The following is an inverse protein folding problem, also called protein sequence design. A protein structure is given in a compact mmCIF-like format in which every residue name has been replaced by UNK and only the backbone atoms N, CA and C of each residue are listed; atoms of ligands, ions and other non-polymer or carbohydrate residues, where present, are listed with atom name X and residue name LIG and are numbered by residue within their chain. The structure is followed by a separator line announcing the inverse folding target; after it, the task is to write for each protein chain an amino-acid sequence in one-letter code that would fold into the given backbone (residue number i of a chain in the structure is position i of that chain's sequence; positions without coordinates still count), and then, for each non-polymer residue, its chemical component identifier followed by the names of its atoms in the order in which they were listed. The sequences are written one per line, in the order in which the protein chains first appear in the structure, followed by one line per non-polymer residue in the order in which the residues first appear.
data_IF_097041522365
#
_entry.id   IF_097041522365
#
_cell.length_a   1.000
_cell.length_b   1.000
_cell.length_c   1.000
_cell.angle_alpha   90.00
_cell.angle_beta   90.00
_cell.angle_gamma   90.00
#
_symmetry.space_group_name_H-M   'P 1'
#
loop_
_entity.id
_entity.type
_entity.pdbx_description
1 polymer ?
#
# COMPACT_ATOMS: atom_id res chain seq x y z
N UNK A 1 2.42 -14.40 -5.03
CA UNK A 1 2.15 -12.56 -5.73
C UNK A 1 3.25 -12.02 -5.69
N UNK A 2 4.16 -11.34 -6.73
CA UNK A 2 5.15 -10.24 -5.87
C UNK A 2 4.68 -9.00 -5.49
N UNK A 3 5.58 -9.06 -4.66
CA UNK A 3 5.71 -8.07 -3.30
C UNK A 3 5.57 -6.84 -3.99
N UNK A 4 5.10 -5.83 -3.63
CA UNK A 4 5.46 -4.45 -3.98
C UNK A 4 6.93 -4.24 -3.74
N UNK A 5 7.58 -2.95 -4.72
CA UNK A 5 8.87 -3.02 -4.56
C UNK A 5 9.41 -2.69 -2.71
N UNK A 6 8.27 -1.85 -2.08
CA UNK A 6 8.64 -1.43 -0.91
C UNK A 6 8.26 -2.58 0.37
N UNK A 7 7.68 -3.60 -0.14
CA UNK A 7 7.12 -4.49 0.87
C UNK A 7 8.11 -5.46 0.89
N UNK A 8 8.37 -6.06 2.19
CA UNK A 8 9.14 -7.57 2.25
C UNK A 8 8.28 -8.87 3.02
N UNK A 9 8.85 -9.44 3.42
CA UNK A 9 8.01 -10.91 4.11
C UNK A 9 8.63 -12.20 3.00
N UNK A 10 7.79 -12.92 3.37
CA UNK A 10 7.39 -14.48 2.87
C UNK A 10 7.05 -14.38 1.32
N UNK A 11 7.72 -14.90 0.59
CA UNK A 11 7.51 -15.23 -1.05
C UNK A 11 7.73 -17.43 -0.88
N UNK A 12 6.56 -17.47 -1.83
CA UNK A 12 6.84 -18.82 -2.18
C UNK A 12 7.65 -18.84 -3.58
N UNK A 13 8.96 -19.66 -3.74
CA UNK A 13 9.37 -19.77 -5.24
C UNK A 13 8.96 -21.10 -5.42
N UNK A 14 8.56 -21.40 -7.01
CA UNK A 14 8.08 -22.79 -7.30
C UNK A 14 9.50 -23.27 -8.47
N UNK A 15 9.66 -24.49 -8.73
CA UNK A 15 11.01 -24.98 -9.37
C UNK A 15 10.39 -25.87 -10.45
N UNK A 16 10.89 -25.87 -11.89
CA UNK A 16 10.32 -27.32 -12.28
C UNK A 16 9.02 -27.18 -12.59
N UNK A 17 8.57 -28.51 -12.33
CA UNK A 17 7.23 -28.89 -12.33
C UNK A 17 6.51 -28.27 -11.55
N UNK A 18 6.33 -27.85 -10.35
CA UNK A 18 6.01 -27.19 -9.63
C UNK A 18 5.69 -25.96 -10.12
N UNK A 19 6.21 -25.17 -10.92
CA UNK A 19 5.44 -23.60 -11.73
C UNK A 19 4.39 -23.69 -12.37
N UNK A 20 3.79 -25.02 -12.73
CA UNK A 20 2.29 -25.10 -13.15
C UNK A 20 1.56 -25.26 -11.87
N UNK A 21 1.93 -25.26 -10.92
CA UNK A 21 0.95 -25.24 -9.64
C UNK A 21 0.80 -23.23 -9.37
N UNK A 22 1.41 -22.89 -10.25
CA UNK A 22 1.04 -21.41 -10.11
C UNK A 22 -0.15 -20.46 -9.68
N UNK A 23 -0.86 -21.20 -10.58
CA UNK A 23 -2.45 -20.62 -10.79
C UNK A 23 -2.79 -20.49 -9.08
N UNK A 24 -2.60 -21.80 -8.84
CA UNK A 24 -3.40 -22.15 -7.37
C UNK A 24 -2.63 -21.48 -6.23
N UNK A 25 -1.51 -21.35 -5.90
CA UNK A 25 -0.39 -20.78 -5.16
C UNK A 25 -0.94 -19.23 -5.24
N UNK A 26 -1.15 -18.83 -6.10
CA UNK A 26 -1.71 -17.12 -6.68
C UNK A 26 -3.23 -16.92 -5.87
N UNK A 27 -3.81 -18.13 -5.56
CA UNK A 27 -5.25 -18.18 -4.82
C UNK A 27 -4.71 -17.79 -3.43
N UNK A 28 -3.54 -18.36 -3.21
CA UNK A 28 -3.71 -18.54 -1.21
C UNK A 28 -4.02 -16.91 -0.76
N UNK A 29 -4.55 -17.29 0.48
CA UNK A 29 -4.73 -16.67 0.84
C UNK A 29 -3.27 -15.98 2.22
N UNK A 30 -3.09 -14.56 2.17
CA UNK A 30 -2.23 -14.06 2.76
C UNK A 30 -1.81 -13.29 4.03
N UNK A 31 -1.24 -13.20 4.67
CA UNK A 31 -1.18 -12.07 6.05
C UNK A 31 -0.44 -11.37 6.16
N UNK A 32 -0.56 -9.78 6.31
CA UNK A 32 0.25 -8.76 6.26
C UNK A 32 0.36 -8.14 7.73
N UNK A 33 1.65 -7.48 8.39
CA UNK A 33 1.84 -6.82 9.09
C UNK A 33 2.05 -5.28 8.15
N UNK A 34 1.39 -4.32 8.46
CA UNK A 34 1.48 -2.50 8.06
C UNK A 34 1.37 -1.89 8.90
N UNK A 35 1.59 -0.63 8.92
CA UNK A 35 1.24 0.90 9.73
C UNK A 35 0.77 1.63 8.75
N UNK A 36 -0.11 2.24 9.54
CA UNK A 36 -0.87 3.49 9.05
C UNK A 36 -0.16 4.53 9.53
N UNK A 37 0.85 5.39 8.45
CA UNK A 37 1.30 6.52 9.02
C UNK A 37 0.63 7.68 8.43
N UNK A 38 0.26 8.67 9.48
CA UNK A 38 -0.59 9.64 9.85
C UNK A 38 -0.33 11.20 9.21
N UNK A 39 -0.94 11.98 8.80
CA UNK A 39 -0.37 13.17 8.70
C UNK A 39 0.09 13.78 7.26
N UNK A 40 0.65 12.39 6.11
CA UNK A 40 0.88 12.76 5.32
C UNK A 40 0.72 11.68 3.99
N UNK A 41 -0.30 12.03 3.37
CA UNK A 41 -0.55 11.16 2.03
C UNK A 41 0.25 11.62 0.48
N UNK A 42 0.54 10.02 -0.03
CA UNK A 42 1.19 10.10 -1.31
C UNK A 42 0.23 9.90 -2.15
N UNK A 43 0.71 9.68 -3.94
CA UNK A 43 -0.21 9.46 -4.74
C UNK A 43 -0.13 7.81 -5.07
N UNK A 44 0.98 7.41 -4.60
CA UNK A 44 1.10 5.59 -4.22
C UNK A 44 0.29 5.26 -3.14
N UNK A 45 -0.11 5.97 -2.20
CA UNK A 45 -0.70 5.46 -0.76
C UNK A 45 0.79 4.88 -0.17
N UNK A 46 1.73 4.74 -0.31
CA UNK A 46 3.36 4.26 0.21
C UNK A 46 4.26 5.24 0.47
N UNK A 47 4.82 5.03 0.76
CA UNK A 47 6.46 5.84 0.74
C UNK A 47 7.11 6.07 -0.33
N UNK A 48 6.69 4.88 -1.58
CA UNK A 48 7.38 5.84 -3.00
C UNK A 48 6.68 6.30 -3.48
N UNK A 49 5.53 6.99 -3.43
CA UNK A 49 4.75 8.58 -3.76
C UNK A 49 4.93 9.72 -3.37
N UNK A 50 4.74 10.47 -4.83
CA UNK A 50 5.29 11.78 -4.28
C UNK A 50 3.94 12.13 -3.07
N UNK A 51 4.24 13.53 -2.35
CA UNK A 51 3.71 13.71 -1.20
C UNK A 51 2.73 14.44 -1.92
N UNK A 52 1.17 14.57 -1.65
CA UNK A 52 0.45 15.43 -1.76
C UNK A 52 -0.55 16.27 -1.05
N UNK A 53 -0.48 15.41 0.26
CA UNK A 53 -0.87 16.64 1.08
C UNK A 53 -0.23 16.05 2.96
N UNK A 54 -0.49 17.42 3.43
CA UNK A 54 0.63 16.78 4.78
C UNK A 54 -0.35 17.79 5.27
N UNK A 55 -0.72 17.05 6.83
CA UNK A 55 -1.98 17.58 7.99
C UNK A 55 -1.04 17.46 9.40
N UNK A 56 -0.83 18.27 9.83
CA UNK A 56 -0.11 17.78 11.32
C UNK A 56 -1.12 17.82 12.57
N UNK A 57 -2.40 18.19 12.23
CA UNK A 57 -3.58 17.78 13.01
C UNK A 57 -3.94 16.82 13.56
N UNK A 58 -3.83 16.49 12.81
CA UNK A 58 -4.44 15.05 12.40
C UNK A 58 -4.24 13.36 14.12
N UNK A 59 -3.82 13.81 15.06
CA UNK A 59 -3.73 13.08 15.87
C UNK A 59 -4.90 12.87 16.35
N UNK A 60 -6.12 13.96 16.66
CA UNK A 60 -7.52 13.80 16.56
C UNK A 60 -8.59 12.52 16.27
N UNK A 61 -7.79 11.98 15.27
CA UNK A 61 -8.44 11.43 14.12
C UNK A 61 -8.51 9.61 14.45
N UNK A 62 -7.20 9.35 15.50
CA UNK A 62 -6.78 8.15 15.69
C UNK A 62 -8.14 7.09 16.03
N UNK A 63 -9.15 7.35 16.74
CA UNK A 63 -10.56 6.49 17.00
C UNK A 63 -11.27 6.45 15.54
N UNK A 64 -11.61 7.78 14.66
CA UNK A 64 -11.89 7.81 13.55
C UNK A 64 -11.40 6.33 12.75
N UNK A 65 -9.79 6.85 12.47
CA UNK A 65 -9.27 5.59 11.90
C UNK A 65 -9.41 4.15 12.32
N UNK A 66 -9.47 3.94 13.47
CA UNK A 66 -9.86 2.52 14.35
C UNK A 66 -10.97 2.32 13.86
N UNK A 67 -12.48 2.99 13.75
CA UNK A 67 -13.48 2.43 14.09
C UNK A 67 -13.82 2.22 12.36
N UNK A 68 -13.17 3.31 11.51
CA UNK A 68 -12.78 2.97 10.08
C UNK A 68 -12.65 1.24 9.98
N UNK A 69 -11.35 0.90 10.39
CA UNK A 69 -10.47 -0.47 10.49
C UNK A 69 -11.21 -1.29 10.37
N UNK A 70 -12.36 -0.83 11.61
CA UNK A 70 -13.36 -2.32 12.03
C UNK A 70 -14.66 -2.60 11.52
N UNK A 71 -15.13 -1.38 10.76
CA UNK A 71 -16.56 -1.04 10.52
C UNK A 71 -16.23 -1.88 9.09
N UNK A 72 -15.53 -0.52 8.64
CA UNK A 72 -15.84 -0.60 6.45
C UNK A 72 -14.36 -1.37 6.19
N UNK A 73 -13.12 -1.99 6.73
CA UNK A 73 -12.32 -2.88 6.02
C UNK A 73 -12.37 -4.12 6.29
N UNK A 74 -12.67 -4.11 7.42
CA UNK A 74 -13.13 -5.59 8.07
C UNK A 74 -14.29 -6.18 7.09
N UNK A 75 -15.03 -5.73 6.81
CA UNK A 75 -16.29 -6.11 5.86
C UNK A 75 -15.91 -5.29 4.68
N UNK A 76 -14.46 -5.19 3.89
CA UNK A 76 -15.14 -5.26 2.36
C UNK A 76 -14.73 -6.22 1.61
N UNK A 77 -15.62 -6.34 0.25
CA UNK A 77 -16.15 -7.50 -0.13
C UNK A 77 -15.39 -7.09 -1.94
N UNK A 78 -15.25 -5.82 -2.28
CA UNK A 78 -14.66 -5.61 -3.87
C UNK A 78 -13.46 -4.43 -3.32
N UNK A 79 -12.24 -3.96 -4.01
CA UNK A 79 -11.29 -3.59 -4.19
C UNK A 79 -11.17 -3.06 -5.80
N UNK A 80 -11.23 -1.67 -5.78
CA UNK A 80 -10.50 -1.09 -7.56
C UNK A 80 -9.53 -1.77 -7.41
N UNK A 81 -8.64 -1.66 -8.21
CA UNK A 81 -6.73 -1.80 -8.60
C UNK A 81 -6.91 -0.34 -8.55
N UNK A 82 -5.26 -0.50 -8.02
CA UNK A 82 -4.49 0.95 -7.58
C UNK A 82 -3.92 1.33 -9.27
N UNK A 83 -3.97 2.44 -9.38
CA UNK A 83 -4.12 3.35 -10.47
C UNK A 83 -2.26 2.96 -10.96
N UNK A 84 -1.21 3.47 -9.70
CA UNK A 84 -0.07 2.48 -10.19
C UNK A 84 0.18 0.97 -9.67
N UNK A 85 -0.60 0.34 -10.73
CA UNK A 85 0.04 -1.36 -10.45
C UNK A 85 0.02 -1.69 -11.63
N UNK A 86 0.30 -3.03 -11.88
CA UNK A 86 1.09 -4.06 -13.04
C UNK A 86 -0.30 -4.74 -13.36
N UNK A 87 -1.94 -4.55 -12.86
CA UNK A 87 -2.69 -4.80 -13.79
C UNK A 87 -2.62 -4.24 -15.08
N UNK A 88 -2.93 -4.96 -16.16
CA UNK A 88 -2.73 -4.83 -17.23
C UNK A 88 -4.50 -4.71 -18.19
N UNK A 89 -4.63 -3.58 -18.57
CA UNK A 89 -5.93 -3.14 -19.32
C UNK A 89 -5.80 -2.25 -20.28
N UNK A 90 -6.90 -2.53 -21.37
CA UNK A 90 -7.05 -1.66 -22.74
C UNK A 90 -7.66 -0.61 -23.17
N UNK A 91 -6.76 0.57 -23.10
CA UNK A 91 -7.34 1.68 -23.36
C UNK A 91 -6.93 2.38 -24.35
N UNK A 92 -7.71 1.77 -25.86
CA UNK A 92 -7.17 2.44 -27.29
C UNK A 92 -6.69 1.69 -27.81
N UNK A 93 -6.31 1.68 -29.06
CA UNK A 93 -5.33 0.52 -30.16
C UNK A 93 -4.55 0.13 -29.16
N UNK A 94 -4.11 -0.84 -30.18
CA UNK A 94 -2.60 -1.87 -29.44
C UNK A 94 -2.96 -2.53 -27.95
N UNK A 95 -1.57 -3.17 -27.94
CA UNK A 95 -1.74 -3.87 -26.72
C UNK A 95 -2.41 -3.59 -25.31
N UNK A 96 -2.89 -4.78 -24.60
CA UNK A 96 -2.74 -3.98 -23.15
C UNK A 96 -1.57 -3.81 -22.37
N UNK A 97 -1.58 -2.45 -21.66
CA UNK A 97 -0.60 -1.85 -20.77
C UNK A 97 -0.59 -1.62 -19.54
N UNK A 98 0.09 -1.99 -18.20
CA UNK A 98 -0.45 -1.69 -16.96
C UNK A 98 -1.18 -0.33 -16.69
N UNK A 99 -1.54 -0.34 -15.31
CA UNK A 99 -2.45 0.80 -15.06
C UNK A 99 -1.50 1.99 -14.63
N UNK A 100 0.14 1.25 -14.09
CA UNK A 100 1.07 2.71 -14.06
C UNK A 100 1.33 3.68 -15.48
N UNK A 101 1.18 2.58 -16.39
CA UNK A 101 1.36 3.19 -17.57
C UNK A 101 0.68 4.27 -17.89
N UNK A 102 -0.42 3.80 -18.06
CA UNK A 102 -1.99 4.55 -18.04
C UNK A 102 -1.79 6.18 -17.50
N UNK A 103 -1.54 5.80 -15.99
CA UNK A 103 -1.59 6.52 -15.15
C UNK A 103 -0.63 7.69 -15.46
N UNK A 104 0.63 7.40 -15.79
CA UNK A 104 2.05 8.19 -15.85
C UNK A 104 1.79 9.04 -17.24
N UNK A 105 0.78 8.35 -18.25
CA UNK A 105 0.35 9.17 -19.44
C UNK A 105 -0.82 10.72 -19.17
N UNK A 106 -0.79 10.35 -17.58
CA UNK A 106 -2.26 11.57 -17.26
C UNK A 106 -3.47 11.11 -18.13
N UNK A 107 -3.96 9.88 -18.94
CA UNK A 107 -5.09 9.51 -19.05
C UNK A 107 -6.00 8.22 -18.54
N UNK A 108 -5.91 7.87 -17.16
CA UNK A 108 -6.13 6.70 -16.80
C UNK A 108 -6.97 7.71 -15.61
N UNK A 109 -8.59 7.59 -15.85
CA UNK A 109 -9.66 7.99 -15.49
C UNK A 109 -10.21 6.63 -14.15
N UNK A 110 -10.66 7.74 -12.51
CA UNK A 110 -11.30 6.40 -12.06
C UNK A 110 -11.96 5.41 -12.64
N UNK A 111 -12.96 5.67 -13.66
CA UNK A 111 -13.49 4.80 -13.79
C UNK A 111 -13.14 3.76 -14.86
N UNK A 112 -11.51 3.88 -15.17
CA UNK A 112 -10.87 2.68 -16.09
C UNK A 112 -10.72 1.68 -14.95
N UNK A 113 -10.29 1.81 -13.87
CA UNK A 113 -10.24 0.81 -12.59
C UNK A 113 -10.66 -0.35 -12.09
N UNK A 114 -10.65 -1.33 -13.11
CA UNK A 114 -11.32 -2.46 -12.79
C UNK A 114 -11.43 -2.90 -10.70
N UNK A 115 -12.58 -3.57 -10.33
CA UNK A 115 -12.59 -3.95 -9.26
C UNK A 115 -12.16 -5.22 -9.24
N UNK A 116 -12.49 -5.85 -8.38
CA UNK A 116 -12.08 -7.17 -7.73
C UNK A 116 -12.74 -7.68 -6.46
N UNK A 117 -13.36 -8.89 -6.26
CA UNK A 117 -13.41 -9.43 -5.31
C UNK A 117 -12.46 -9.66 -3.96
N UNK A 118 -12.79 -9.23 -2.94
CA UNK A 118 -11.63 -9.67 -2.19
C UNK A 118 -12.52 -9.95 -0.83
N UNK A 119 -11.85 -10.50 0.28
CA UNK A 119 -12.20 -11.01 1.58
C UNK A 119 -11.37 -10.47 2.80
N UNK A 120 -11.38 -10.00 3.71
CA UNK A 120 -10.67 -9.88 4.28
C UNK A 120 -11.18 -10.81 5.68
N UNK A 121 -10.71 -11.36 6.14
CA UNK A 121 -10.32 -12.83 7.37
C UNK A 121 -10.35 -12.52 8.43
N UNK A 122 -9.03 -11.83 8.68
CA UNK A 122 -9.08 -11.01 10.16
C UNK A 122 -8.22 -9.52 9.82
N UNK A 123 -8.88 -8.90 10.75
CA UNK A 123 -7.63 -7.55 11.09
C UNK A 123 -7.92 -7.64 12.80
N UNK A 124 -6.30 -6.80 13.29
CA UNK A 124 -6.41 -6.96 14.31
C UNK A 124 -4.63 -5.53 14.56
N UNK A 125 -5.67 -4.71 15.07
CA UNK A 125 -4.15 -3.78 15.75
C UNK A 125 -3.05 -4.86 16.53
N UNK A 126 -2.17 -4.44 16.40
CA UNK A 126 -1.21 -5.45 16.96
C UNK A 126 -0.59 -4.81 17.81
N UNK A 127 0.27 -3.59 18.27
CA UNK A 127 0.90 -3.40 19.33
C UNK A 127 0.05 -2.03 19.66
N UNK A 128 0.27 -1.14 20.66
CA UNK A 128 0.47 0.74 20.77
C UNK A 128 0.48 1.14 19.85
N UNK A 129 0.01 2.23 19.56
CA UNK A 129 0.31 3.27 18.77
C UNK A 129 1.72 3.92 19.06
N UNK A 130 2.51 3.87 17.97
CA UNK A 130 4.00 4.32 18.46
C UNK A 130 4.25 5.94 17.20
N UNK A 131 4.50 7.34 18.54
CA UNK A 131 4.65 8.31 18.20
C UNK A 131 6.31 8.66 18.06
N UNK A 132 6.92 8.81 16.70
CA UNK A 132 7.95 8.82 16.42
C UNK A 132 8.18 10.61 16.05
N UNK A 133 9.27 11.21 16.51
CA UNK A 133 9.71 12.07 16.02
C UNK A 133 10.01 12.25 14.22
N UNK A 134 9.68 13.49 13.41
CA UNK A 134 9.70 13.64 12.44
C UNK A 134 11.16 13.09 11.52
N UNK A 135 12.00 12.94 11.95
CA UNK A 135 13.64 13.03 11.68
C UNK A 135 13.83 11.47 11.55
N UNK A 136 13.48 10.50 12.63
CA UNK A 136 13.59 9.33 13.07
C UNK A 136 12.58 8.60 12.02
N UNK A 137 11.89 9.10 11.71
CA UNK A 137 10.99 8.52 10.89
C UNK A 137 11.37 8.80 9.60
N UNK A 138 11.78 9.79 9.05
CA UNK A 138 12.27 10.26 7.72
C UNK A 138 13.35 9.44 7.61
N UNK A 139 14.44 9.14 8.21
CA UNK A 139 15.73 8.10 8.69
C UNK A 139 14.60 6.57 8.17
N UNK A 140 13.58 5.99 8.52
CA UNK A 140 13.35 4.74 8.11
C UNK A 140 13.20 4.92 6.53
N UNK A 141 11.97 6.17 6.76
CA UNK A 141 11.48 5.97 4.77
C UNK A 141 13.24 6.12 4.07
N UNK A 142 14.12 7.03 4.30
CA UNK A 142 15.04 6.91 3.72
C UNK A 142 15.92 5.45 3.23
N UNK A 143 15.97 5.29 4.72
CA UNK A 143 16.49 3.26 4.46
C UNK A 143 15.97 2.71 3.63
N UNK A 144 14.47 2.74 3.60
CA UNK A 144 13.69 1.66 2.82
C UNK A 144 13.73 2.52 1.03
N UNK A 145 13.41 3.59 1.15
CA UNK A 145 14.21 4.22 -0.20
C UNK A 145 15.08 3.60 -1.11
N UNK A 146 16.47 3.45 -0.23
CA UNK A 146 17.44 3.60 -0.44
C UNK A 146 18.11 1.88 -1.01
N UNK A 147 17.03 0.93 -0.18
CA UNK A 147 16.81 -0.27 -0.18
C UNK A 147 16.58 -0.85 -1.83
N UNK A 148 15.76 0.15 -2.59
CA UNK A 148 15.38 -0.25 -4.06
C UNK A 148 16.10 -0.48 -4.75
N UNK A 149 16.45 -1.22 -5.85
CA UNK A 149 17.23 -1.42 -6.66
C UNK A 149 17.72 -0.95 -8.07
N UNK A 150 16.21 -0.49 -8.14
CA UNK A 150 15.67 0.40 -9.45
C UNK A 150 15.16 1.67 -9.11
N UNK A 151 16.37 2.76 -8.78
CA UNK A 151 16.18 3.75 -8.22
C UNK A 151 16.05 4.72 -9.17
N UNK A 152 16.10 4.77 -10.53
CA UNK A 152 15.87 5.55 -12.08
C UNK A 152 14.15 5.25 -12.62
N UNK A 153 14.27 4.06 -12.16
CA UNK A 153 13.00 3.61 -12.59
C UNK A 153 11.59 3.90 -11.69
N UNK A 154 11.82 4.01 -10.35
CA UNK A 154 10.84 4.77 -9.58
C UNK A 154 11.12 6.48 -8.97
N UNK A 155 12.20 6.93 -9.70
CA UNK A 155 12.78 8.30 -9.91
C UNK A 155 12.56 8.14 -7.87
N UNK A 156 13.50 7.63 -7.47
CA UNK A 156 13.69 7.27 -5.91
C UNK A 156 14.13 8.60 -5.53
N UNK A 157 15.70 9.35 -6.08
CA UNK A 157 16.08 11.08 -6.16
C UNK A 157 15.12 11.94 -5.97
N UNK A 158 13.54 12.42 -6.36
CA UNK A 158 12.59 12.59 -6.56
C UNK A 158 12.14 12.71 -5.34
N UNK A 159 11.80 11.41 -5.18
CA UNK A 159 10.79 10.84 -3.64
C UNK A 159 11.18 11.23 -3.01
N UNK A 160 12.77 10.84 -2.36
CA UNK A 160 13.16 11.72 -1.24
C UNK A 160 13.37 12.79 -1.05
N UNK A 161 13.66 13.49 -2.07
CA UNK A 161 13.96 14.90 -1.75
C UNK A 161 12.41 15.72 -1.55
N UNK A 162 11.16 14.81 -1.71
CA UNK A 162 10.20 15.17 -1.27
C UNK A 162 9.67 15.32 0.34
N UNK A 163 10.40 13.93 0.63
CA UNK A 163 10.22 13.55 1.93
C UNK A 163 11.13 14.39 3.20
N UNK A 164 12.47 15.06 2.61
CA UNK A 164 13.22 16.02 2.66
C UNK A 164 12.74 17.21 3.26
N UNK A 165 11.73 17.42 2.15
CA UNK A 165 10.98 19.31 2.48
C UNK A 165 9.81 18.98 3.28
N UNK A 166 9.53 18.35 3.78
CA UNK A 166 8.28 17.60 4.86
C UNK A 166 8.76 18.77 6.06
N UNK A 167 7.84 19.50 6.72
CA UNK A 167 7.81 20.38 8.05
C UNK A 167 6.81 19.69 8.57
N UNK A 168 7.17 18.86 10.05
CA UNK A 168 6.28 18.04 10.52
C UNK A 168 7.19 17.61 12.05
N UNK A 169 6.54 17.95 12.73
CA UNK A 169 7.21 17.47 14.10
C UNK A 169 7.38 16.12 14.41
N UNK A 170 5.92 15.26 14.64
CA UNK A 170 6.05 13.75 14.79
C UNK A 170 4.80 13.33 13.79
N UNK A 171 5.29 11.50 13.65
CA UNK A 171 4.21 10.84 12.74
C UNK A 171 3.43 9.84 13.87
N UNK A 172 2.56 9.81 13.90
CA UNK A 172 2.26 8.59 14.26
C UNK A 172 1.40 7.30 13.28
N UNK A 173 2.07 6.39 13.77
CA UNK A 173 1.97 5.39 13.52
C UNK A 173 1.15 4.06 14.18
N UNK A 174 0.04 3.70 13.23
CA UNK A 174 -1.08 2.41 14.09
C UNK A 174 -0.83 1.02 13.19
N UNK A 175 -0.17 0.43 13.95
CA UNK A 175 0.54 -1.30 13.70
C UNK A 175 -1.44 -2.40 13.19
N UNK A 176 -1.06 -2.63 12.39
CA UNK A 176 -1.82 -3.57 12.04
C UNK A 176 -1.35 -4.76 11.34
N UNK A 177 -2.01 -6.18 11.68
CA UNK A 177 -2.46 -7.41 11.22
C UNK A 177 -3.36 -7.58 10.55
N UNK A 178 -3.52 -7.81 9.23
CA UNK A 178 -4.72 -8.24 8.28
C UNK A 178 -4.70 -9.52 7.48
N UNK A 179 -5.39 -10.31 7.66
CA UNK A 179 -5.45 -11.62 6.82
C UNK A 179 -6.82 -11.58 6.03
N UNK A 180 -6.17 -11.77 4.75
CA UNK A 180 -6.93 -11.65 3.58
C UNK A 180 -7.19 -12.47 2.58
N UNK A 181 -7.82 -12.83 1.26
CA UNK A 181 -7.90 -13.44 0.57
C UNK A 181 -6.91 -12.36 -0.70
N UNK A 182 -6.73 -13.73 -1.69
CA UNK A 182 -5.77 -13.39 -2.95
C UNK A 182 -6.10 -11.99 -3.78
N UNK A 183 -5.17 -11.03 -3.69
CA UNK A 183 -5.62 -10.34 -4.80
C UNK A 183 -5.68 -8.82 -3.95
N UNK A 184 -5.57 -9.33 -2.57
CA UNK A 184 -5.41 -7.69 -1.31
C UNK A 184 -4.70 -6.86 -1.92
N UNK A 185 -5.40 -5.18 -2.08
CA UNK A 185 -3.82 -4.40 -2.26
C UNK A 185 -3.66 -3.72 -0.36
N UNK A 186 -2.81 -3.93 0.20
CA UNK A 186 -2.94 -3.27 1.52
C UNK A 186 -2.88 -1.81 1.21
N UNK A 187 -1.77 -1.34 0.45
CA UNK A 187 -2.37 -0.05 0.12
C UNK A 187 -3.18 0.77 -0.04
N UNK A 188 -4.28 0.06 -0.74
CA UNK A 188 -5.55 0.88 -0.76
C UNK A 188 -6.38 1.33 0.38
N UNK A 189 -5.75 0.68 1.54
CA UNK A 189 -6.27 1.11 2.94
C UNK A 189 -6.69 2.32 3.15
N UNK A 190 -4.77 2.82 2.74
CA UNK A 190 -5.15 4.55 3.13
C UNK A 190 -6.00 5.06 1.79
N UNK A 191 -6.01 4.96 0.68
CA UNK A 191 -6.99 5.17 -0.27
C UNK A 191 -8.03 5.59 0.21
N UNK A 192 -8.69 4.51 0.76
CA UNK A 192 -10.20 4.33 1.58
C UNK A 192 -10.47 5.17 2.89
N UNK A 193 -9.31 5.47 3.48
CA UNK A 193 -9.36 6.31 4.62
C UNK A 193 -9.67 7.41 3.75
N UNK A 194 -8.54 8.15 3.40
CA UNK A 194 -8.59 9.13 2.67
C UNK A 194 -9.63 9.68 1.94
N UNK A 195 -10.06 8.36 1.21
CA UNK A 195 -11.76 9.28 0.23
C UNK A 195 -12.92 9.27 1.58
N UNK A 196 -12.85 8.25 2.46
CA UNK A 196 -13.75 8.23 3.27
C UNK A 196 -13.83 8.87 4.95
N UNK A 197 -12.63 9.57 5.39
CA UNK A 197 -12.15 10.39 5.92
C UNK A 197 -11.73 11.80 5.29
N UNK A 198 -11.37 11.59 4.82
CA UNK A 198 -10.73 13.05 4.17
C UNK A 198 -9.26 13.24 4.83
N UNK A 199 -8.70 11.89 5.65
CA UNK A 199 -7.40 12.14 6.36
C UNK A 199 -6.13 12.04 5.86
N UNK A 200 -4.96 13.19 5.55
CA UNK A 200 -3.90 12.46 5.16
C UNK A 200 -2.95 11.22 5.52
N UNK A 201 -3.31 9.89 5.12
CA UNK A 201 -2.52 8.86 5.43
C UNK A 201 -1.83 8.39 4.35
N UNK A 202 -0.98 7.19 4.85
CA UNK A 202 0.08 6.77 3.83
C UNK A 202 0.10 5.21 4.60
N UNK A 203 0.57 4.00 4.10
CA UNK A 203 0.86 2.68 4.36
C UNK A 203 2.49 3.20 4.47
N UNK A 204 2.95 2.40 5.66
CA UNK A 204 4.33 1.87 6.12
C UNK A 204 4.84 0.93 6.07
N UNK A 205 5.73 0.30 5.70
CA UNK A 205 6.30 -0.89 6.77
C UNK A 205 5.30 -2.10 5.78
N UNK A 206 4.92 -2.39 4.77
CA UNK A 206 3.91 -3.61 4.37
C UNK A 206 5.04 -4.89 4.36
N UNK A 207 4.75 -5.55 5.63
CA UNK A 207 5.60 -7.14 5.99
C UNK A 207 4.50 -8.26 5.32
N UNK A 208 4.88 -9.38 4.38
CA UNK A 208 3.93 -10.66 4.32
C UNK A 208 4.77 -11.14 5.51
N UNK A 209 3.98 -11.93 6.49
CA UNK A 209 4.01 -12.32 7.22
C UNK A 209 3.92 -14.31 6.65
N UNK A 210 2.87 -14.17 5.87
CA UNK A 210 2.45 -15.66 5.57
C UNK A 210 1.80 -15.79 4.23
N UNK A 211 1.79 -16.68 3.47
CA UNK A 211 1.26 -17.12 2.08
C UNK A 211 0.86 -18.33 3.01
N UNK A 212 -0.54 -19.07 2.97
CA UNK A 212 -0.91 -20.05 3.06
C UNK A 212 -1.07 -21.06 2.27
N UNK A 213 -0.99 -22.15 3.12
CA UNK A 213 -0.52 -23.42 2.24
C UNK A 213 -1.98 -24.31 1.69
N UNK A 214 -1.92 -24.74 0.31
CA UNK A 214 -3.45 -25.31 -0.19
C UNK A 214 -3.45 -26.30 -0.41
#
# INVERSE_FOLDING_TARGET
GKLDPQACGVTKVLFGEDTKMMPKYLQSNKTYEFFIALGISTDSDDIMGRITNIDTSVKNNIESIKSFMNTYIINQTTQKYHPISAKKINKGPGKKRPLWYWHKKGILEESDLPSKPVKVISLRQTTDIIELNYTGYLDMVKYRLNSITDKERFNIKEITSGWDGVSMEKVILIPYEIKVSSGFYVRMISKEIRDNLNLPVHIFGINRLKVERI
#
